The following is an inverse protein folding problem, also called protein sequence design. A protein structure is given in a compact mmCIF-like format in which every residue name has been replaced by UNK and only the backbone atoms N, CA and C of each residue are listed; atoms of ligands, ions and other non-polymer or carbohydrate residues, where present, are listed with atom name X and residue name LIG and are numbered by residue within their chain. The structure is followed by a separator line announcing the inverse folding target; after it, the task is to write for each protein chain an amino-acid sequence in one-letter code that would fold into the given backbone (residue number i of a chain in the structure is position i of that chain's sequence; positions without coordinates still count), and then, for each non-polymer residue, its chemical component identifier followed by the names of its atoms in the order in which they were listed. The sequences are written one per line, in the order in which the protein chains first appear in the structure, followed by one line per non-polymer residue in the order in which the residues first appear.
data_IF_817212443955
#
_entry.id   IF_817212443955
#
_cell.length_a   1.000
_cell.length_b   1.000
_cell.length_c   1.000
_cell.angle_alpha   90.00
_cell.angle_beta   90.00
_cell.angle_gamma   90.00
#
_symmetry.space_group_name_H-M   'P 1'
#
loop_
_entity.id
_entity.type
_entity.pdbx_description
1 polymer ?
#
# COMPACT_ATOMS: atom_id res chain seq x y z
N UNK A 1 -14.92 15.90 18.29
CA UNK A 1 -13.33 15.78 17.38
C UNK A 1 -12.77 14.50 18.01
N UNK A 2 -12.39 14.31 19.05
CA UNK A 2 -11.78 12.78 20.02
C UNK A 2 -12.67 12.12 19.52
N UNK A 3 -13.94 12.04 19.77
CA UNK A 3 -14.48 10.59 19.24
C UNK A 3 -14.63 9.80 17.84
N UNK A 4 -13.89 10.75 16.73
CA UNK A 4 -14.23 11.11 15.38
C UNK A 4 -12.47 10.16 14.97
N UNK A 5 -11.64 10.95 15.86
CA UNK A 5 -10.07 10.71 16.24
C UNK A 5 -9.93 9.20 16.24
N UNK A 6 -10.51 8.81 17.95
CA UNK A 6 -10.80 7.35 18.09
C UNK A 6 -11.73 6.18 17.04
N UNK A 7 -12.99 6.63 16.39
CA UNK A 7 -12.80 5.75 14.96
C UNK A 7 -12.11 5.76 14.33
N UNK A 8 -10.92 6.40 13.83
CA UNK A 8 -10.02 6.50 12.67
C UNK A 8 -8.89 6.03 13.00
N UNK A 9 -8.67 6.37 14.22
CA UNK A 9 -6.80 5.89 14.47
C UNK A 9 -6.88 5.31 15.74
N UNK A 10 -7.78 4.47 16.62
CA UNK A 10 -7.55 3.56 17.50
C UNK A 10 -7.66 2.73 16.92
N UNK A 11 -6.64 1.63 17.35
CA UNK A 11 -6.53 0.14 17.18
C UNK A 11 -7.85 -0.97 17.98
N UNK A 12 -7.85 -1.27 17.18
CA UNK A 12 -9.53 -2.11 17.50
C UNK A 12 -8.95 -3.84 17.88
N UNK A 13 -7.35 -3.93 18.00
CA UNK A 13 -6.99 -5.12 18.56
C UNK A 13 -6.18 -4.69 19.60
N UNK A 14 -6.29 -3.52 20.14
CA UNK A 14 -4.80 -3.22 21.37
C UNK A 14 -6.60 -3.24 22.53
N UNK A 15 -6.69 -3.62 23.33
CA UNK A 15 -7.46 -3.29 24.43
C UNK A 15 -7.97 -2.16 25.47
N UNK A 16 -6.30 -1.42 24.95
CA UNK A 16 -5.70 -0.25 25.51
C UNK A 16 -6.25 0.97 24.12
N UNK A 17 -7.03 0.78 23.55
CA UNK A 17 -7.46 1.54 22.07
C UNK A 17 -6.39 2.80 21.76
N UNK A 18 -5.23 2.59 21.91
CA UNK A 18 -3.87 3.13 21.35
C UNK A 18 -4.30 3.92 19.48
N UNK A 19 -3.48 5.55 19.54
CA UNK A 19 -3.67 5.61 18.38
C UNK A 19 -2.54 5.34 17.90
N UNK A 20 -3.03 4.29 16.31
CA UNK A 20 -2.53 3.75 15.64
C UNK A 20 -2.24 4.82 14.26
N UNK A 21 -1.35 5.48 13.55
CA UNK A 21 -1.51 6.60 12.20
C UNK A 21 -0.29 5.13 11.27
N UNK A 22 0.99 4.46 11.51
CA UNK A 22 1.65 3.84 10.96
C UNK A 22 2.31 2.43 11.83
N UNK A 23 2.59 1.50 10.88
CA UNK A 23 3.21 0.58 11.46
C UNK A 23 3.89 -0.24 11.35
N UNK A 24 4.69 -0.95 11.49
CA UNK A 24 6.38 -1.83 11.11
C UNK A 24 5.87 -1.76 10.25
N UNK A 25 6.81 -2.17 9.25
CA UNK A 25 7.06 -2.70 7.89
C UNK A 25 6.51 -4.00 7.75
N UNK A 26 5.77 -4.25 7.16
CA UNK A 26 5.80 -5.90 6.67
C UNK A 26 6.72 -6.39 5.49
N UNK A 27 6.27 -7.41 5.15
CA UNK A 27 6.93 -8.02 3.75
C UNK A 27 6.77 -7.22 2.56
N UNK A 28 5.46 -7.40 2.55
CA UNK A 28 5.13 -6.58 1.13
C UNK A 28 5.59 -5.14 1.06
N UNK A 29 5.50 -4.41 1.68
CA UNK A 29 5.93 -3.00 1.97
C UNK A 29 7.53 -3.18 1.70
N UNK A 30 7.64 -4.12 2.37
CA UNK A 30 9.64 -4.12 2.42
C UNK A 30 9.62 -4.68 0.82
N UNK A 31 9.32 -5.28 0.00
CA UNK A 31 9.15 -5.88 -1.36
C UNK A 31 9.18 -4.68 -2.30
N UNK A 32 7.70 -4.24 -2.09
CA UNK A 32 7.58 -2.68 -2.89
C UNK A 32 8.78 -1.55 -2.71
N UNK A 33 9.28 -1.62 -1.69
CA UNK A 33 10.36 -0.40 -1.51
C UNK A 33 11.07 -0.59 -2.07
N UNK A 34 12.13 -2.03 -1.69
CA UNK A 34 13.32 -2.65 -2.59
C UNK A 34 13.34 -2.27 -3.84
N UNK A 35 12.11 -3.35 -4.60
CA UNK A 35 11.79 -2.76 -6.12
C UNK A 35 11.84 -1.54 -6.63
N UNK A 36 11.10 -0.82 -5.46
CA UNK A 36 11.35 0.87 -5.84
C UNK A 36 12.75 0.95 -6.16
N UNK A 37 12.91 1.10 -4.96
CA UNK A 37 14.91 1.02 -5.19
C UNK A 37 15.66 0.90 -6.20
N UNK A 38 15.19 -0.71 -6.32
CA UNK A 38 15.96 -1.16 -7.90
C UNK A 38 15.65 -0.51 -9.19
N UNK A 39 14.33 -0.42 -8.82
CA UNK A 39 13.75 0.72 -10.45
C UNK A 39 14.46 1.68 -11.10
N UNK A 40 14.64 2.83 -9.72
CA UNK A 40 15.19 4.17 -9.96
C UNK A 40 16.67 4.11 -10.82
N UNK A 41 17.52 2.55 -10.51
CA UNK A 41 18.84 2.71 -10.84
C UNK A 41 18.48 1.87 -13.18
N UNK A 42 17.49 1.28 -12.74
CA UNK A 42 16.74 0.42 -14.35
C UNK A 42 16.21 1.15 -15.23
N UNK A 43 16.92 1.25 -16.26
CA UNK A 43 16.27 2.34 -17.70
C UNK A 43 14.42 1.28 -17.65
N UNK A 44 13.65 2.27 -18.06
CA UNK A 44 11.81 1.63 -18.22
C UNK A 44 12.02 0.98 -19.44
N UNK A 45 12.83 1.15 -20.10
CA UNK A 45 13.02 0.20 -21.11
C UNK A 45 13.33 -1.35 -21.43
N UNK A 46 12.51 -2.20 -22.42
CA UNK A 46 13.00 -3.94 -22.50
C UNK A 46 12.90 -4.36 -21.24
N UNK A 47 12.74 -5.95 -21.13
CA UNK A 47 12.54 -6.57 -20.04
C UNK A 47 12.80 -6.29 -19.11
N UNK A 48 14.22 -6.01 -18.48
CA UNK A 48 13.93 -5.69 -16.75
C UNK A 48 13.12 -4.68 -16.13
N UNK A 49 12.90 -3.46 -16.96
CA UNK A 49 12.11 -2.22 -16.93
C UNK A 49 10.97 -2.69 -16.40
N UNK A 50 10.08 -3.33 -17.62
CA UNK A 50 8.87 -3.96 -17.74
C UNK A 50 8.61 -5.03 -16.17
N UNK A 51 9.54 -5.86 -16.01
CA UNK A 51 9.48 -7.00 -14.91
C UNK A 51 9.34 -5.90 -14.00
N UNK A 52 10.42 -5.11 -13.48
CA UNK A 52 10.14 -4.00 -12.24
C UNK A 52 9.15 -3.54 -12.17
N UNK A 53 8.53 -3.06 -13.12
CA UNK A 53 7.23 -2.08 -13.34
C UNK A 53 6.15 -3.08 -12.59
N UNK A 54 6.32 -4.89 -13.09
CA UNK A 54 4.74 -5.81 -12.58
C UNK A 54 5.31 -5.90 -11.05
N UNK A 55 6.68 -5.96 -11.04
CA UNK A 55 6.75 -6.44 -9.79
C UNK A 55 6.61 -5.00 -8.36
N UNK A 56 6.90 -4.13 -8.90
CA UNK A 56 6.35 -2.93 -8.16
C UNK A 56 4.91 -2.68 -7.70
N UNK A 57 3.89 -3.17 -8.80
CA UNK A 57 2.71 -3.23 -8.80
C UNK A 57 1.95 -4.02 -7.85
N UNK A 58 2.35 -5.67 -8.26
CA UNK A 58 2.07 -6.64 -7.38
C UNK A 58 2.54 -6.80 -5.75
N UNK A 59 3.54 -5.65 -5.57
CA UNK A 59 4.05 -6.10 -4.18
C UNK A 59 3.15 -4.60 -3.54
N UNK A 60 2.92 -3.28 -4.37
CA UNK A 60 1.93 -2.38 -3.85
C UNK A 60 0.28 -3.15 -3.75
N UNK A 61 -0.33 -3.83 -4.72
CA UNK A 61 -1.44 -4.43 -4.65
C UNK A 61 -1.55 -5.28 -3.31
N UNK A 62 -0.92 -6.34 -3.29
CA UNK A 62 -0.31 -7.28 -2.27
C UNK A 62 -0.57 -6.41 -0.64
N UNK A 63 -0.12 -5.29 -0.42
CA UNK A 63 0.49 -4.50 0.68
C UNK A 63 -0.93 -3.99 1.01
N UNK A 64 -1.66 -2.97 -0.08
CA UNK A 64 -3.34 -2.23 0.02
C UNK A 64 -3.89 -3.52 0.68
N UNK A 65 -3.75 -4.53 0.09
CA UNK A 65 -4.85 -5.57 0.38
C UNK A 65 -4.84 -6.22 1.47
N UNK A 66 -3.65 -6.46 2.19
CA UNK A 66 -3.07 -6.71 3.48
C UNK A 66 -3.97 -5.58 3.98
N UNK A 67 -3.61 -3.98 4.12
CA UNK A 67 -4.32 -3.02 4.93
C UNK A 67 -5.84 -2.87 4.64
N UNK A 68 -6.34 -3.22 3.85
CA UNK A 68 -7.74 -3.73 3.43
C UNK A 68 -8.70 -4.36 3.94
N UNK A 69 -7.80 -5.70 4.56
CA UNK A 69 -8.73 -6.80 5.23
C UNK A 69 -8.20 -7.12 6.55
N UNK A 70 -6.91 -6.45 6.68
CA UNK A 70 -6.35 -6.92 8.06
C UNK A 70 -5.75 -5.47 8.81
N UNK A 71 -6.13 -4.10 8.24
CA UNK A 71 -5.52 -2.77 9.00
C UNK A 71 -6.30 -2.79 10.26
N UNK A 72 -5.92 -2.32 11.29
CA UNK A 72 -6.34 -2.36 12.43
C UNK A 72 -7.07 -1.45 13.03
N UNK A 73 -7.42 -0.16 12.16
CA UNK A 73 -8.07 0.63 12.47
C UNK A 73 -8.82 1.34 11.26
N UNK A 74 -9.42 2.17 10.91
CA UNK A 74 -10.30 2.53 9.61
C UNK A 74 -8.84 3.17 9.03
N UNK A 75 -8.58 4.03 9.42
CA UNK A 75 -7.30 4.91 8.58
C UNK A 75 -6.53 3.94 7.47
N UNK A 76 -6.24 2.78 8.20
CA UNK A 76 -5.51 1.87 7.84
C UNK A 76 -6.07 1.02 6.44
N UNK A 77 -7.09 0.86 6.91
CA UNK A 77 -8.09 0.33 5.98
C UNK A 77 -8.27 1.01 4.53
N UNK A 78 -8.71 2.47 4.77
CA UNK A 78 -8.87 3.38 3.68
C UNK A 78 -7.95 3.81 2.94
N UNK A 79 -6.55 3.85 3.85
CA UNK A 79 -5.05 4.03 3.10
C UNK A 79 -5.10 2.59 1.88
N UNK A 80 -5.04 1.00 2.35
CA UNK A 80 -5.28 0.41 1.37
C UNK A 80 -6.28 0.36 0.65
N UNK A 81 -7.25 0.76 0.57
CA UNK A 81 -8.55 1.12 -0.19
C UNK A 81 -8.25 2.13 -1.09
N UNK A 82 -7.54 3.34 -1.01
CA UNK A 82 -7.27 4.57 -1.95
C UNK A 82 -6.16 4.11 -2.60
N UNK A 83 -4.84 3.02 -2.08
CA UNK A 83 -3.96 2.54 -2.83
C UNK A 83 -4.18 1.70 -4.00
N UNK A 84 -5.44 0.64 -3.70
CA UNK A 84 -5.69 0.04 -4.57
C UNK A 84 -6.70 0.02 -5.49
N UNK A 85 -7.34 1.08 -5.57
CA UNK A 85 -7.79 2.44 -6.61
C UNK A 85 -7.00 2.65 -7.05
N UNK A 86 -6.08 3.55 -6.71
CA UNK A 86 -5.13 4.56 -7.15
C UNK A 86 -4.07 3.61 -8.27
N UNK A 87 -3.66 2.18 -7.85
CA UNK A 87 -3.25 1.30 -8.50
C UNK A 87 -3.47 0.83 -9.69
N UNK A 88 -4.89 0.18 -10.00
CA UNK A 88 -6.02 -0.05 -10.64
C UNK A 88 -6.18 0.80 -11.62
N UNK A 89 -6.23 2.09 -10.90
CA UNK A 89 -6.48 3.23 -12.16
C UNK A 89 -5.48 3.89 -12.93
N UNK A 90 -4.03 3.62 -12.23
CA UNK A 90 -2.88 3.68 -12.84
C UNK A 90 -2.26 2.34 -13.89
N UNK A 91 -2.47 1.55 -13.86
CA UNK A 91 -2.97 0.54 -14.74
C UNK A 91 -3.88 0.61 -15.98
N UNK A 92 -5.19 0.79 -15.56
CA UNK A 92 -5.98 1.05 -16.53
C UNK A 92 -5.50 2.09 -17.21
N UNK A 93 -5.14 3.20 -16.98
CA UNK A 93 -5.12 4.35 -17.66
C UNK A 93 -3.31 4.07 -19.01
N UNK A 94 -2.61 3.43 -18.52
CA UNK A 94 -1.50 2.74 -18.72
C UNK A 94 -1.96 1.89 -20.09
N UNK A 95 -2.91 1.14 -19.84
CA UNK A 95 -3.45 0.07 -21.06
C UNK A 95 -4.61 0.43 -22.03
N UNK A 96 -4.98 1.75 -21.72
CA UNK A 96 -6.00 2.46 -22.52
C UNK A 96 -5.33 3.79 -23.66
N UNK A 97 -3.90 3.99 -23.09
CA UNK A 97 -3.37 5.09 -24.14
C UNK A 97 -2.07 4.32 -24.83
#
# INVERSE_FOLDING_TARGET
MQRGLDWLLADRTDPERHWVVAQWPNVAILVFLVLTVVASFVPDDGAPGVTLYVGTRIAVLWWAGDELLRGVNPLRRITGAGVLVFVVAGVLARVSG
#
